data_IF_915462712180
#
_entry.id   IF_915462712180
#
_cell.length_a   1.000
_cell.length_b   1.000
_cell.length_c   1.000
_cell.angle_alpha   90.00
_cell.angle_beta   90.00
_cell.angle_gamma   90.00
#
_symmetry.space_group_name_H-M   'P 1'
#
loop_
_entity.id
_entity.type
_entity.pdbx_description
1 polymer ?
#
# COMPACT_ATOMS: atom_id res chain seq x y z
N UNK A 1 26.30 6.96 -10.37
CA UNK A 1 25.68 5.83 -9.99
C UNK A 1 25.24 5.18 -10.65
N UNK A 2 25.25 3.67 -11.10
CA UNK A 2 24.39 2.93 -12.36
C UNK A 2 22.86 2.91 -12.16
N UNK A 3 22.15 3.33 -13.13
CA UNK A 3 20.99 3.19 -12.58
C UNK A 3 20.01 1.76 -12.05
N UNK A 4 20.79 0.94 -12.56
CA UNK A 4 20.54 -0.58 -12.07
C UNK A 4 20.51 -0.91 -10.62
N UNK A 5 21.79 0.09 -10.02
CA UNK A 5 22.12 -0.42 -8.36
C UNK A 5 20.71 0.17 -7.77
N UNK A 6 20.05 1.35 -8.30
CA UNK A 6 19.24 1.63 -7.06
C UNK A 6 17.59 0.99 -7.23
N UNK A 7 17.45 0.29 -8.51
CA UNK A 7 16.37 -0.97 -9.23
C UNK A 7 16.62 -1.38 -8.16
N UNK A 8 17.86 -2.69 -8.10
CA UNK A 8 18.29 -3.39 -7.10
C UNK A 8 17.84 -3.07 -5.24
N UNK A 9 18.29 -2.19 -5.08
CA UNK A 9 17.89 -2.02 -3.88
C UNK A 9 16.70 -1.63 -3.49
N UNK A 10 15.66 -1.46 -4.39
CA UNK A 10 13.85 -1.26 -4.25
C UNK A 10 13.52 -2.91 -4.61
N UNK A 11 14.16 -3.60 -5.30
CA UNK A 11 13.98 -5.05 -4.99
C UNK A 11 14.08 -5.78 -3.93
N UNK A 12 15.15 -5.58 -3.62
CA UNK A 12 15.93 -6.19 -2.07
C UNK A 12 14.61 -5.40 -1.19
N UNK A 13 14.58 -4.63 -0.88
CA UNK A 13 13.37 -3.68 -0.26
C UNK A 13 11.81 -4.62 -0.16
N UNK A 14 11.85 -4.84 -1.20
CA UNK A 14 10.39 -5.65 -1.43
C UNK A 14 10.46 -7.11 -0.96
N UNK A 15 11.80 -7.61 -1.42
CA UNK A 15 11.67 -9.02 -0.76
C UNK A 15 12.04 -9.02 0.71
N UNK A 16 12.77 -8.20 1.23
CA UNK A 16 12.41 -8.03 2.84
C UNK A 16 11.18 -8.11 3.23
N UNK A 17 10.55 -7.06 3.13
CA UNK A 17 9.11 -6.82 2.97
C UNK A 17 8.17 -8.23 3.20
N UNK A 18 8.35 -8.89 2.12
CA UNK A 18 7.77 -10.18 1.70
C UNK A 18 7.92 -10.87 2.44
N UNK A 19 9.47 -10.97 2.94
CA UNK A 19 9.59 -12.47 3.81
C UNK A 19 9.49 -11.97 5.53
N UNK A 20 9.08 -10.64 5.67
CA UNK A 20 9.39 -9.88 7.04
C UNK A 20 10.89 -9.63 7.82
N UNK A 21 11.71 -9.32 6.74
CA UNK A 21 13.33 -8.94 7.49
C UNK A 21 13.02 -7.56 7.14
N UNK A 22 12.63 -7.54 8.39
CA UNK A 22 12.70 -5.75 8.53
C UNK A 22 13.45 -5.07 9.24
N UNK A 23 14.96 -6.09 9.84
CA UNK A 23 16.08 -5.10 9.75
C UNK A 23 16.68 -4.81 8.51
N UNK A 24 16.56 -5.89 7.78
CA UNK A 24 17.35 -5.60 6.30
C UNK A 24 16.86 -4.80 5.08
N UNK A 25 15.36 -4.57 5.77
CA UNK A 25 14.80 -3.32 5.09
C UNK A 25 15.12 -1.98 5.48
N UNK A 26 15.04 -2.11 6.55
CA UNK A 26 15.66 -0.78 7.91
C UNK A 26 17.11 -0.01 7.18
N UNK A 27 18.31 -1.21 6.78
CA UNK A 27 19.26 -1.13 6.65
C UNK A 27 19.64 -0.37 5.44
N UNK A 28 18.66 -0.55 4.28
CA UNK A 28 18.85 0.10 2.70
C UNK A 28 18.11 1.73 3.45
N UNK A 29 17.24 2.34 4.43
CA UNK A 29 16.92 3.11 4.76
C UNK A 29 17.68 4.58 5.27
N UNK A 30 17.64 5.78 5.11
CA UNK A 30 18.31 5.85 5.84
C UNK A 30 17.28 6.91 7.30
N UNK A 31 18.62 7.30 8.19
CA UNK A 31 17.74 7.54 9.93
C UNK A 31 16.35 8.48 9.20
N UNK A 32 16.61 9.49 8.80
CA UNK A 32 15.33 10.45 8.61
C UNK A 32 14.19 10.29 7.60
N UNK A 33 14.33 8.68 6.82
CA UNK A 33 13.12 8.19 6.05
C UNK A 33 12.13 8.83 5.87
N UNK A 34 11.12 9.17 4.97
CA UNK A 34 9.90 9.09 4.91
C UNK A 34 8.90 8.69 4.46
N UNK A 35 8.01 7.83 4.98
CA UNK A 35 7.41 7.21 4.14
C UNK A 35 5.76 8.01 3.91
N UNK A 36 5.61 8.09 2.77
CA UNK A 36 4.35 8.94 2.80
C UNK A 36 3.34 8.42 2.03
N UNK A 37 1.88 8.49 2.74
CA UNK A 37 0.68 8.05 2.25
C UNK A 37 -0.38 9.20 1.35
N UNK A 38 -1.42 8.62 0.99
CA UNK A 38 -2.33 9.40 0.77
C UNK A 38 -3.18 9.91 1.63
N UNK A 39 -4.02 10.73 1.72
CA UNK A 39 -5.02 11.03 2.95
C UNK A 39 -6.17 9.97 2.58
N UNK A 40 -5.98 8.69 3.18
CA UNK A 40 -7.37 8.16 3.75
C UNK A 40 -8.14 7.85 5.02
N UNK A 41 -8.97 8.70 4.70
CA UNK A 41 -10.29 8.93 5.84
C UNK A 41 -10.58 8.19 6.39
N UNK A 42 -11.28 7.72 7.74
CA UNK A 42 -11.28 6.12 8.04
C UNK A 42 -10.42 5.13 8.19
N UNK A 43 -9.15 5.46 7.77
CA UNK A 43 -8.17 3.79 7.78
C UNK A 43 -7.25 4.30 9.08
N UNK A 44 -7.13 3.32 9.49
CA UNK A 44 -6.25 3.64 10.76
C UNK A 44 -4.55 3.75 9.90
N UNK A 45 -4.21 4.80 9.33
CA UNK A 45 -2.93 4.99 9.15
C UNK A 45 -2.52 6.20 8.78
N UNK A 46 -1.54 6.43 8.93
CA UNK A 46 -0.62 7.83 8.84
C UNK A 46 -0.73 8.21 7.39
N UNK A 47 -0.97 9.60 7.19
CA UNK A 47 -0.35 9.93 6.03
C UNK A 47 1.33 10.02 5.91
N UNK A 48 1.92 9.99 7.28
CA UNK A 48 3.45 10.37 6.81
C UNK A 48 3.98 9.40 7.93
N UNK A 49 5.25 8.80 7.91
CA UNK A 49 5.82 7.82 8.80
C UNK A 49 7.26 8.20 8.64
N UNK A 50 7.79 9.10 9.57
CA UNK A 50 8.64 9.16 9.74
C UNK A 50 10.03 8.48 10.74
N UNK A 51 11.29 8.81 9.82
CA UNK A 51 12.34 7.56 10.36
C UNK A 51 12.19 6.28 10.26
N UNK A 52 13.34 5.82 10.45
CA UNK A 52 12.61 3.82 11.08
C UNK A 52 12.03 3.84 11.97
N UNK A 53 11.90 4.26 13.10
CA UNK A 53 10.58 4.18 13.71
C UNK A 53 9.25 4.12 13.22
N UNK A 54 9.30 5.57 12.70
CA UNK A 54 7.88 5.46 11.78
C UNK A 54 7.88 4.30 10.76
N UNK A 55 8.77 3.86 10.26
CA UNK A 55 8.08 2.76 9.41
C UNK A 55 8.08 1.33 10.30
N UNK A 56 8.59 1.46 11.25
CA UNK A 56 7.84 0.37 12.34
C UNK A 56 6.77 0.47 12.89
N UNK A 57 6.12 1.72 13.49
CA UNK A 57 4.97 2.11 13.44
C UNK A 57 3.80 2.19 12.30
N UNK A 58 4.56 2.33 10.93
CA UNK A 58 3.49 1.86 9.14
C UNK A 58 3.17 0.03 9.95
N UNK A 59 4.04 -0.46 9.74
CA UNK A 59 3.75 -2.07 9.48
C UNK A 59 2.87 -2.33 11.21
N UNK A 60 3.26 -1.90 12.38
CA UNK A 60 2.04 -1.82 13.53
C UNK A 60 0.67 -1.56 13.33
N UNK A 61 0.62 -0.29 12.45
CA UNK A 61 -0.80 0.35 12.12
C UNK A 61 -1.56 -0.53 11.37
N UNK A 62 -0.72 -0.95 10.55
CA UNK A 62 -0.89 -1.88 9.02
C UNK A 62 -1.85 -3.10 9.63
N UNK A 63 -0.84 -3.71 10.57
CA UNK A 63 -1.24 -5.64 10.54
C UNK A 63 -2.25 -5.62 11.08
N UNK A 64 -3.07 -5.02 12.21
CA UNK A 64 -4.22 -5.08 12.99
C UNK A 64 -5.36 -4.68 11.76
N UNK A 65 -4.91 -4.03 10.79
CA UNK A 65 -6.24 -3.28 9.96
C UNK A 65 -6.33 -4.22 8.63
N UNK A 66 -5.70 -4.96 8.12
CA UNK A 66 -5.16 -5.14 6.75
C UNK A 66 -4.65 -6.53 6.90
N UNK A 67 -5.46 -7.55 5.88
CA UNK A 67 -4.27 -8.90 4.93
C UNK A 67 -4.66 -8.20 3.49
N UNK A 68 -3.49 -8.64 3.61
CA UNK A 68 -2.58 -8.47 1.94
C UNK A 68 -2.70 -9.90 1.43
N UNK A 69 -3.37 -10.06 0.46
CA UNK A 69 -3.19 -11.63 -0.45
C UNK A 69 -2.38 -11.27 -2.14
N UNK A 70 -2.30 -10.12 -1.99
CA UNK A 70 -0.96 -10.05 -3.16
C UNK A 70 -0.80 -8.42 -2.68
N UNK A 71 0.43 -8.58 -3.40
CA UNK A 71 1.09 -7.30 -3.34
C UNK A 71 2.52 -7.67 -4.52
N UNK A 72 2.26 -6.71 -5.69
CA UNK A 72 2.53 -7.04 -7.20
C UNK A 72 3.53 -5.89 -7.82
N UNK A 73 4.50 -5.62 -7.16
CA UNK A 73 5.56 -4.62 -8.32
C UNK A 73 5.85 -5.40 -9.26
N UNK A 74 5.68 -4.10 -10.54
CA UNK A 74 5.57 -4.83 -12.48
C UNK A 74 6.71 -3.99 -13.05
N UNK A 75 6.76 -2.58 -12.39
CA UNK A 75 7.32 -2.15 -13.33
C UNK A 75 8.48 -1.14 -12.70
N UNK A 76 9.80 -1.08 -13.10
CA UNK A 76 10.64 -0.32 -12.66
C UNK A 76 11.09 0.94 -13.44
N UNK A 77 11.27 1.62 -12.96
CA UNK A 77 11.92 3.06 -13.99
C UNK A 77 12.95 3.84 -12.78
N UNK A 78 13.77 3.98 -13.67
CA UNK A 78 14.95 4.84 -12.57
C UNK A 78 15.74 6.32 -13.52
N UNK A 79 15.77 7.28 -12.47
CA UNK A 79 16.22 8.12 -13.25
C UNK A 79 16.83 8.63 -12.05
N UNK A 80 18.23 8.99 -12.00
CA UNK A 80 19.10 9.95 -11.71
C UNK A 80 19.33 8.86 -9.91
N UNK A 81 18.71 10.08 -9.12
CA UNK A 81 18.44 9.52 -7.60
C UNK A 81 16.81 9.15 -7.37
N UNK A 82 16.27 8.79 -8.00
CA UNK A 82 15.25 8.28 -8.22
C UNK A 82 14.27 7.18 -8.91
N UNK A 83 13.88 6.01 -7.76
CA UNK A 83 13.07 5.19 -8.49
C UNK A 83 11.65 5.11 -8.29
N UNK A 84 10.83 4.90 -9.58
CA UNK A 84 9.23 4.93 -9.95
C UNK A 84 9.10 3.58 -10.12
N UNK A 85 7.94 3.08 -8.97
CA UNK A 85 7.59 1.72 -9.06
C UNK A 85 6.23 1.42 -9.44
N UNK A 86 5.33 0.96 -10.12
CA UNK A 86 4.43 0.79 -10.35
C UNK A 86 3.72 -0.53 -10.00
N UNK A 87 2.82 -0.91 -9.40
CA UNK A 87 2.34 -2.26 -9.04
C UNK A 87 0.58 -1.94 -8.69
N UNK A 88 0.53 -3.30 -8.16
CA UNK A 88 -0.74 -3.42 -7.49
C UNK A 88 -1.06 -4.61 -6.45
N UNK A 89 -1.95 -3.95 -5.48
CA UNK A 89 -2.06 -4.43 -4.55
C UNK A 89 -3.99 -5.53 -3.85
N UNK A 90 -3.96 -6.15 -3.37
CA UNK A 90 -5.16 -6.82 -3.32
C UNK A 90 -5.00 -7.41 -1.96
N UNK A 91 -6.29 -7.25 -1.00
CA UNK A 91 -6.38 -7.81 0.51
C UNK A 91 -7.91 -7.76 0.50
N UNK A 92 -8.06 -7.88 2.07
CA UNK A 92 -9.39 -7.76 2.97
C UNK A 92 -9.07 -6.69 4.03
N UNK A 93 -10.08 -5.75 4.02
CA UNK A 93 -9.94 -5.11 5.63
C UNK A 93 -10.75 -6.20 6.65
N UNK A 94 -9.80 -6.07 7.44
CA UNK A 94 -9.91 -6.95 8.95
C UNK A 94 -11.18 -6.92 9.91
N UNK A 95 -11.89 -6.13 9.76
CA UNK A 95 -13.16 -5.13 11.03
C UNK A 95 -14.25 -5.29 10.06
N UNK A 96 -14.27 -4.84 8.44
CA UNK A 96 -15.50 -5.39 7.63
C UNK A 96 -15.32 -6.40 6.65
N UNK A 97 -14.87 -7.29 6.85
CA UNK A 97 -14.41 -8.15 5.81
C UNK A 97 -14.38 -7.84 3.98
N UNK A 98 -14.27 -6.82 4.10
CA UNK A 98 -14.73 -6.28 2.64
C UNK A 98 -13.27 -6.31 1.75
N UNK A 99 -13.05 -6.89 0.95
CA UNK A 99 -11.89 -6.96 -0.05
C UNK A 99 -11.81 -5.36 -0.60
N UNK A 100 -10.48 -5.68 -1.09
CA UNK A 100 -9.70 -4.54 -1.65
C UNK A 100 -8.59 -4.80 -3.07
N UNK A 101 -8.62 -3.86 -4.43
CA UNK A 101 -7.70 -3.50 -4.54
C UNK A 101 -7.36 -2.77 -5.67
N UNK A 102 -6.32 -2.26 -5.91
CA UNK A 102 -5.96 -1.15 -6.12
C UNK A 102 -4.37 -1.26 -7.01
N UNK A 103 -4.20 -0.26 -7.97
CA UNK A 103 -2.93 0.32 -8.60
C UNK A 103 -2.23 1.69 -7.51
N UNK A 104 -1.06 1.33 -7.50
CA UNK A 104 0.13 2.37 -6.75
C UNK A 104 1.03 2.38 -7.86
N UNK A 105 1.51 3.96 -7.24
CA UNK A 105 2.90 4.27 -7.66
C UNK A 105 3.63 4.82 -6.12
N UNK A 106 4.57 4.03 -6.60
CA UNK A 106 6.21 4.48 -4.99
C UNK A 106 7.04 5.51 -5.81
N UNK A 107 7.53 6.57 -5.44
CA UNK A 107 8.56 7.25 -5.82
C UNK A 107 9.44 7.02 -4.64
N UNK A 108 10.44 6.35 -5.27
CA UNK A 108 11.70 6.56 -4.10
C UNK A 108 12.84 7.67 -4.56
N UNK A 109 13.10 7.96 -3.43
CA UNK A 109 14.23 9.03 -3.40
C UNK A 109 15.44 8.73 -2.51
N UNK A 110 16.77 8.83 -3.66
CA UNK A 110 17.98 8.26 -3.07
C UNK A 110 19.18 8.99 -2.25
N UNK A 111 19.97 8.87 -1.29
CA UNK A 111 21.39 9.52 -1.07
C UNK A 111 22.14 9.17 -2.32
N UNK A 112 23.62 9.87 -2.77
CA UNK A 112 24.38 9.50 -3.24
C UNK A 112 24.76 8.46 -2.79
N UNK A 113 24.83 7.79 -1.43
CA UNK A 113 25.27 6.60 -1.05
C UNK A 113 24.49 5.53 -1.21
N UNK A 114 23.54 5.40 -2.03
CA UNK A 114 22.46 4.43 -2.36
C UNK A 114 21.46 4.15 -1.12
N UNK A 115 21.33 4.96 -0.47
CA UNK A 115 20.07 4.61 1.03
C UNK A 115 18.91 5.71 0.97
N UNK A 116 17.91 4.94 0.40
CA UNK A 116 16.61 5.52 0.20
C UNK A 116 15.69 6.42 1.47
N UNK A 117 16.12 7.66 1.21
CA UNK A 117 15.66 8.52 2.19
C UNK A 117 13.87 9.51 2.06
N UNK A 118 13.32 8.84 1.15
CA UNK A 118 11.94 9.23 0.83
C UNK A 118 11.40 8.00 -0.33
N UNK A 119 9.92 7.93 0.51
CA UNK A 119 8.88 6.88 -0.29
C UNK A 119 7.85 7.10 -0.49
N UNK A 120 7.25 7.97 -1.84
CA UNK A 120 5.87 8.28 -1.87
C UNK A 120 4.65 7.46 -2.48
N UNK A 121 3.79 7.17 -1.92
CA UNK A 121 2.69 6.36 -2.06
C UNK A 121 1.75 6.87 -3.22
N UNK A 122 1.74 7.00 -4.14
CA UNK A 122 0.08 7.36 -4.57
C UNK A 122 -0.60 5.97 -5.16
N UNK A 123 -1.87 5.94 -5.01
CA UNK A 123 -2.83 4.94 -4.97
C UNK A 123 -4.16 5.19 -5.32
N UNK A 124 -5.69 4.53 -5.64
CA UNK A 124 -6.67 4.78 -5.71
C UNK A 124 -7.30 4.72 -4.50
N UNK A 125 -7.07 5.63 -3.55
CA UNK A 125 -8.02 5.85 -2.33
C UNK A 125 -9.00 5.68 -1.85
N UNK A 126 -10.12 5.44 -3.25
CA UNK A 126 -11.44 5.36 -2.84
C UNK A 126 -11.53 4.17 -3.21
N UNK A 127 -10.96 2.94 -3.12
CA UNK A 127 -10.88 1.54 -3.50
C UNK A 127 -10.27 1.18 -1.57
N UNK A 128 -9.51 1.19 -1.28
CA UNK A 128 -9.39 0.91 -0.06
C UNK A 128 -10.41 2.03 1.40
N UNK A 129 -10.65 3.17 1.40
CA UNK A 129 -11.46 3.95 1.97
C UNK A 129 -12.81 3.23 2.08
N UNK A 130 -13.24 3.01 0.72
CA UNK A 130 -14.82 2.07 0.73
C UNK A 130 -14.50 1.37 1.36
N UNK A 131 -13.56 0.32 1.29
CA UNK A 131 -13.86 -1.30 2.11
C UNK A 131 -13.53 -0.98 3.39
N UNK A 132 -13.28 0.11 4.26
CA UNK A 132 -13.50 0.22 5.56
C UNK A 132 -14.54 0.70 6.08
N UNK A 133 -15.86 1.62 4.86
CA UNK A 133 -17.38 1.66 5.40
C UNK A 133 -17.68 0.27 5.70
N UNK A 134 -19.22 -0.17 6.41
CA UNK A 134 -19.47 -0.71 6.51
C UNK A 134 -20.07 -1.09 5.71
N UNK A 135 -20.88 -2.27 5.20
CA UNK A 135 -21.78 -2.34 3.78
C UNK A 135 -22.60 -1.82 4.35
N UNK A 136 -23.52 -0.26 3.63
CA UNK A 136 -24.94 0.01 3.25
C UNK A 136 -25.87 -1.18 3.41
N UNK A 137 -26.86 -1.70 4.00
CA UNK A 137 -27.68 -2.59 4.07
C UNK A 137 -27.88 -2.39 2.90
N UNK A 138 -27.89 -3.35 2.04
CA UNK A 138 -28.99 -3.70 0.92
C UNK A 138 -29.94 -2.48 0.51
N UNK A 139 -29.76 -2.08 -0.65
CA UNK A 139 -30.50 -1.57 -1.28
C UNK A 139 -31.85 -2.25 -1.41
N UNK A 140 -32.93 -1.86 -1.14
CA UNK A 140 -33.98 -3.04 -1.07
C UNK A 140 -34.15 -3.51 -2.11
N UNK A 141 -34.62 -4.92 -2.60
CA UNK A 141 -34.53 -5.54 -3.55
C UNK A 141 -35.75 -5.33 -3.85
N UNK A 142 -35.84 -4.45 -4.66
CA UNK A 142 -37.15 -4.50 -5.90
C UNK A 142 -38.62 -5.06 -5.31
N UNK A 143 -40.00 -4.63 -5.24
CA UNK A 143 -40.84 -5.94 -4.88
C UNK A 143 -40.99 -7.21 -5.48
N UNK A 144 -40.90 -8.58 -5.34
CA UNK A 144 -41.14 -9.29 -6.23
C UNK A 144 -42.58 -9.34 -6.49
N UNK A 145 -42.37 -9.12 -8.19
CA UNK A 145 -43.85 -9.26 -8.70
C UNK A 145 -44.77 -10.84 -7.80
N UNK A 146 -45.16 -10.37 -7.01
CA UNK A 146 -46.44 -11.53 -7.05
C UNK A 146 -47.64 -11.45 -8.04
N UNK A 147 -48.05 -12.52 -8.15
CA UNK A 147 -49.50 -13.03 -9.02
C UNK A 147 -49.91 -11.86 -10.34
N UNK A 148 -49.48 -12.86 -11.63
CA UNK A 148 -50.67 -12.77 -12.38
C UNK A 148 -50.82 -13.93 -12.80
N UNK A 149 -52.01 -14.12 -12.15
CA UNK A 149 -53.30 -15.21 -12.77
C UNK A 149 -52.68 -16.82 -13.03
N UNK A 150 -53.78 -17.61 -12.19
CA UNK A 150 -54.36 -18.60 -12.50
C UNK A 150 -55.26 -18.14 -13.55
N UNK A 151 -55.77 -19.36 -14.35
CA UNK A 151 -56.41 -20.16 -15.38
C UNK A 151 -55.75 -19.42 -16.84
#
# INVERSE_FOLDING_TARGET
MDNDSHISVVKDLYSAFGTGDIEALLGVLTEDVAFILPELPGVPLQTTYEGKDGFRQFLADREPALVYTAFSPSQFFSDRDHVIVLGRTEGTVKSTRNGFQYQWVQLFEFTPENRVRRIHEFMDTHTLVSAFRERDQQEPSPPSARDSRTE
#
